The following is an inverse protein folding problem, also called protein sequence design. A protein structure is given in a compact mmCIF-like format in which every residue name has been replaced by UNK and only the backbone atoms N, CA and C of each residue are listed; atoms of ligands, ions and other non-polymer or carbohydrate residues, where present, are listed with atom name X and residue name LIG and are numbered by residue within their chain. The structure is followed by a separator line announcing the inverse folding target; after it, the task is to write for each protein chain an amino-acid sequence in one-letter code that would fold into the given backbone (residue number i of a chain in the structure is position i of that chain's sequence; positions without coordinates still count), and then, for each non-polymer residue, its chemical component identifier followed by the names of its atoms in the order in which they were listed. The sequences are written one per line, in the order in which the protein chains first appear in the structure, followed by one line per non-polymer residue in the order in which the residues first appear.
data_IF_085247379677
#
_entry.id   IF_085247379677
#
_cell.length_a   1.000
_cell.length_b   1.000
_cell.length_c   1.000
_cell.angle_alpha   90.00
_cell.angle_beta   90.00
_cell.angle_gamma   90.00
#
_symmetry.space_group_name_H-M   'P 1'
#
loop_
_entity.id
_entity.type
_entity.pdbx_description
1 polymer ?
#
# COMPACT_ATOMS: atom_id res chain seq x y z
N UNK A 1 5.32 4.07 -13.41
CA UNK A 1 6.17 2.96 -12.00
C UNK A 1 6.07 1.54 -12.71
N UNK A 2 7.23 1.46 -12.20
CA UNK A 2 7.96 0.38 -12.97
C UNK A 2 8.59 -0.57 -11.69
N UNK A 3 8.58 -1.88 -11.64
CA UNK A 3 9.05 -2.57 -10.83
C UNK A 3 11.19 -2.84 -11.47
N UNK A 4 11.45 -2.82 -9.93
CA UNK A 4 13.32 -2.78 -9.93
C UNK A 4 13.44 -3.59 -8.65
N UNK A 5 14.53 -4.23 -9.09
CA UNK A 5 15.13 -4.89 -8.42
C UNK A 5 16.57 -4.33 -7.47
N UNK A 6 16.96 -4.45 -6.18
CA UNK A 6 18.56 -4.57 -5.37
C UNK A 6 18.96 -4.89 -4.78
N UNK A 7 19.86 -4.89 -4.19
CA UNK A 7 20.44 -6.12 -3.13
C UNK A 7 20.30 -5.22 -1.98
N UNK A 8 19.68 -5.60 -0.93
CA UNK A 8 19.77 -5.25 0.58
C UNK A 8 20.94 -4.49 1.16
N UNK A 9 22.44 -4.60 0.27
CA UNK A 9 23.08 -3.96 0.55
C UNK A 9 23.81 -2.79 0.02
N UNK A 10 22.71 -2.47 -0.73
CA UNK A 10 22.69 -1.11 -1.84
C UNK A 10 23.54 -1.97 -3.13
N UNK A 11 23.47 -1.01 -3.73
CA UNK A 11 23.95 -0.72 -5.07
C UNK A 11 23.52 -0.06 -6.57
N UNK A 12 23.49 -0.69 -7.39
CA UNK A 12 22.47 0.43 -8.48
C UNK A 12 21.18 -0.82 -8.48
N UNK A 13 20.28 0.00 -8.64
CA UNK A 13 19.04 -0.58 -8.66
C UNK A 13 18.66 -1.38 -9.76
N UNK A 14 18.39 -2.68 -10.93
CA UNK A 14 18.21 -3.38 -12.21
C UNK A 14 16.78 -2.78 -12.31
N UNK A 15 16.29 -2.23 -13.03
CA UNK A 15 14.69 -2.28 -13.67
C UNK A 15 14.55 -3.33 -14.24
N UNK A 16 13.12 -4.34 -14.13
CA UNK A 16 12.22 -5.15 -14.22
C UNK A 16 11.49 -5.41 -15.39
N UNK A 17 10.76 -4.32 -15.23
CA UNK A 17 9.60 -3.63 -16.34
C UNK A 17 9.80 -2.89 -17.02
N UNK A 18 8.90 -2.34 -18.24
CA UNK A 18 9.12 -1.19 -19.18
C UNK A 18 7.92 -0.88 -19.53
N UNK A 19 6.68 -1.06 -19.06
CA UNK A 19 5.17 -0.56 -19.66
C UNK A 19 5.03 0.50 -19.31
N UNK A 20 3.91 1.28 -19.79
CA UNK A 20 3.19 2.60 -19.59
C UNK A 20 2.16 2.38 -18.61
N UNK A 21 1.88 1.26 -18.09
CA UNK A 21 0.62 1.29 -16.95
C UNK A 21 1.71 1.19 -16.33
N UNK A 22 1.41 1.48 -14.47
CA UNK A 22 1.60 1.55 -13.55
C UNK A 22 2.21 -0.60 -13.66
N UNK A 23 2.81 -0.50 -12.42
CA UNK A 23 3.41 -2.08 -11.97
C UNK A 23 3.70 -1.82 -10.53
N UNK A 24 2.69 -2.65 -9.95
CA UNK A 24 3.15 -2.45 -8.51
C UNK A 24 3.30 -3.40 -7.84
N UNK A 25 4.99 -4.11 -7.16
CA UNK A 25 5.44 -4.78 -6.64
C UNK A 25 4.53 -5.44 -5.25
N UNK A 26 4.35 -7.26 -5.25
CA UNK A 26 3.81 -7.40 -4.90
C UNK A 26 4.32 -8.56 -3.77
N UNK A 27 4.98 -9.35 -4.42
CA UNK A 27 6.07 -10.30 -3.38
C UNK A 27 6.86 -10.76 -4.29
N UNK A 28 7.61 -11.82 -3.50
CA UNK A 28 9.26 -12.46 -4.64
C UNK A 28 8.48 -13.71 -4.24
N UNK A 29 9.22 -15.03 -5.19
CA UNK A 29 8.64 -15.90 -5.57
C UNK A 29 9.61 -16.96 -4.20
N UNK A 30 9.10 -18.12 -3.80
CA UNK A 30 10.11 -18.53 -2.52
C UNK A 30 11.02 -18.61 -2.93
N UNK A 31 11.69 -19.18 -4.38
CA UNK A 31 13.24 -19.62 -4.72
C UNK A 31 13.59 -18.05 -5.01
N UNK A 32 13.26 -17.08 -4.94
CA UNK A 32 13.67 -15.39 -5.15
C UNK A 32 14.34 -15.40 -6.46
N UNK A 33 13.83 -15.89 -7.65
CA UNK A 33 13.84 -15.87 -8.87
C UNK A 33 13.09 -15.23 -9.99
N UNK A 34 12.27 -14.85 -9.30
CA UNK A 34 10.91 -13.58 -9.87
C UNK A 34 10.47 -13.11 -8.60
N UNK A 35 9.92 -11.78 -9.15
CA UNK A 35 9.16 -10.90 -8.30
C UNK A 35 7.45 -11.31 -8.98
N UNK A 36 6.64 -10.99 -8.63
CA UNK A 36 5.20 -10.93 -8.69
C UNK A 36 4.57 -9.78 -8.61
N UNK A 37 4.36 -9.40 -9.50
CA UNK A 37 3.69 -7.40 -9.79
C UNK A 37 2.00 -7.38 -10.14
N UNK A 38 1.11 -6.77 -9.71
CA UNK A 38 0.05 -5.76 -10.34
C UNK A 38 0.30 -5.10 -11.60
N UNK A 39 -0.48 -5.26 -12.45
CA UNK A 39 -0.06 -4.25 -13.77
C UNK A 39 -1.64 -4.18 -14.34
N UNK A 40 -1.94 -3.42 -15.38
CA UNK A 40 -3.14 -3.15 -16.03
C UNK A 40 -3.28 -2.87 -17.30
N UNK A 41 -1.52 -3.80 -17.60
CA UNK A 41 -1.06 -3.89 -18.80
C UNK A 41 -1.85 -4.90 -19.82
N UNK A 42 -2.89 -5.31 -19.38
CA UNK A 42 -3.36 -6.21 -20.38
C UNK A 42 -5.06 -5.98 -20.27
N UNK A 43 -5.61 -4.69 -19.72
CA UNK A 43 -6.59 -4.45 -19.36
C UNK A 43 -7.46 -3.35 -20.55
N UNK A 44 -6.00 -2.86 -21.27
CA UNK A 44 -6.93 -1.97 -22.79
C UNK A 44 -7.83 -2.58 -23.72
N UNK A 45 -8.65 -3.27 -23.48
CA UNK A 45 -9.25 -3.97 -24.73
C UNK A 45 -10.34 -4.92 -24.33
N UNK A 46 -10.92 -4.75 -23.35
CA UNK A 46 -11.61 -5.30 -22.75
C UNK A 46 -12.81 -4.41 -21.94
N UNK A 47 -13.77 -4.36 -23.23
CA UNK A 47 -14.83 -3.18 -22.98
C UNK A 47 -16.10 -3.39 -21.53
N UNK A 48 -15.15 -2.18 -21.00
CA UNK A 48 -15.86 -1.92 -19.40
C UNK A 48 -16.17 -0.83 -19.68
N UNK A 49 -17.88 0.03 -19.89
CA UNK A 49 -17.98 1.13 -20.69
C UNK A 49 -17.73 2.38 -19.13
N UNK A 50 -17.86 1.54 -17.93
CA UNK A 50 -18.09 2.26 -16.83
C UNK A 50 -17.01 2.94 -16.19
N UNK A 51 -15.63 2.08 -16.12
CA UNK A 51 -14.43 2.08 -15.71
C UNK A 51 -13.58 2.28 -16.25
N UNK A 52 -12.58 2.91 -15.86
CA UNK A 52 -11.25 3.27 -16.41
C UNK A 52 -10.62 1.60 -16.48
N UNK A 53 -10.25 1.25 -17.60
CA UNK A 53 -9.65 -0.20 -17.56
C UNK A 53 -8.25 -0.32 -16.66
N UNK A 54 -7.48 0.98 -15.97
CA UNK A 54 -6.49 0.99 -15.09
C UNK A 54 -6.65 0.75 -14.06
N UNK A 55 -8.23 0.63 -13.42
CA UNK A 55 -9.06 0.21 -12.26
C UNK A 55 -8.90 -1.67 -11.88
N UNK A 56 -8.72 -2.41 -13.01
CA UNK A 56 -8.45 -3.97 -12.82
C UNK A 56 -6.92 -4.07 -13.14
N UNK A 57 -6.28 -4.77 -12.21
CA UNK A 57 -4.76 -4.72 -12.39
C UNK A 57 -5.00 -6.63 -12.55
N UNK A 58 -3.93 -7.13 -13.47
CA UNK A 58 -4.08 -8.42 -13.33
C UNK A 58 -2.53 -8.84 -12.73
N UNK A 59 -2.22 -9.89 -12.30
CA UNK A 59 -1.18 -10.59 -11.67
C UNK A 59 -0.23 -10.93 -12.80
N UNK A 60 1.23 -10.86 -12.91
CA UNK A 60 2.59 -10.83 -13.82
C UNK A 60 3.33 -10.88 -12.50
N UNK A 61 4.14 -12.06 -13.36
CA UNK A 61 5.34 -12.46 -13.25
C UNK A 61 6.39 -11.85 -13.39
N UNK A 62 7.66 -11.25 -13.24
CA UNK A 62 9.25 -10.97 -14.36
C UNK A 62 10.36 -11.77 -13.70
N UNK A 63 11.36 -12.08 -14.25
CA UNK A 63 12.40 -12.84 -13.70
C UNK A 63 13.48 -11.43 -12.68
N UNK A 64 13.86 -11.93 -11.73
CA UNK A 64 15.04 -10.78 -11.08
C UNK A 64 15.89 -10.54 -11.77
N UNK A 65 16.45 -11.47 -13.07
CA UNK A 65 17.33 -10.63 -14.25
C UNK A 65 16.49 -9.86 -15.15
N UNK A 66 15.45 -9.49 -14.90
CA UNK A 66 14.60 -8.97 -16.21
C UNK A 66 14.03 -10.05 -17.12
N UNK A 67 13.42 -9.50 -18.17
CA UNK A 67 12.93 -10.36 -19.71
C UNK A 67 11.78 -9.98 -19.72
N UNK A 68 10.91 -11.09 -20.37
CA UNK A 68 9.17 -10.86 -20.50
C UNK A 68 8.58 -10.93 -19.55
N UNK A 69 7.67 -10.55 -18.93
CA UNK A 69 6.80 -10.50 -17.74
C UNK A 69 5.73 -11.76 -18.41
N UNK A 70 5.07 -12.15 -17.58
CA UNK A 70 4.30 -13.48 -17.79
C UNK A 70 3.11 -13.35 -16.70
N UNK A 71 1.86 -13.20 -17.70
CA UNK A 71 0.78 -13.05 -16.83
C UNK A 71 0.05 -14.41 -16.34
N UNK A 72 0.12 -14.40 -15.33
CA UNK A 72 -0.47 -14.90 -14.23
C UNK A 72 -1.86 -15.55 -13.95
N UNK A 73 -2.37 -14.71 -13.72
CA UNK A 73 -4.13 -14.52 -13.86
C UNK A 73 -4.66 -12.91 -14.31
N UNK A 74 -5.86 -12.97 -14.90
CA UNK A 74 -6.62 -12.20 -15.20
C UNK A 74 -7.31 -11.67 -14.17
N UNK A 75 -7.43 -12.55 -13.24
CA UNK A 75 -8.75 -11.69 -11.62
C UNK A 75 -8.02 -10.60 -11.25
N UNK A 76 -9.32 -9.78 -11.03
CA UNK A 76 -8.92 -8.11 -10.94
C UNK A 76 -8.54 -8.86 -9.30
N UNK A 77 -7.15 -8.28 -9.00
CA UNK A 77 -6.95 -7.88 -7.54
C UNK A 77 -6.07 -6.63 -7.13
N UNK A 78 -5.88 -6.35 -5.67
CA UNK A 78 -5.50 -5.24 -5.36
C UNK A 78 -4.12 -5.30 -4.49
N UNK A 79 -4.30 -6.74 -3.76
CA UNK A 79 -3.08 -7.05 -2.84
C UNK A 79 -3.09 -8.69 -3.28
N UNK A 80 -1.29 -9.31 -3.28
CA UNK A 80 -1.35 -10.35 -3.85
C UNK A 80 -0.03 -11.23 -3.00
N UNK A 81 -0.07 -12.56 -2.59
CA UNK A 81 0.97 -13.03 -1.58
C UNK A 81 0.96 -14.44 -1.86
N UNK A 82 2.13 -15.08 -1.91
CA UNK A 82 2.34 -16.35 -2.79
C UNK A 82 2.72 -16.91 -1.47
N UNK A 83 2.51 -18.17 -1.35
CA UNK A 83 2.65 -19.00 -0.54
C UNK A 83 4.49 -19.56 -0.41
N UNK A 84 4.80 -20.20 0.99
CA UNK A 84 5.95 -21.02 0.56
C UNK A 84 6.27 -22.19 -0.28
N UNK A 85 5.39 -22.95 -0.75
CA UNK A 85 5.36 -23.84 -1.81
C UNK A 85 5.58 -23.19 -2.87
N UNK A 86 5.42 -22.15 -3.27
CA UNK A 86 5.02 -21.69 -4.44
C UNK A 86 4.16 -22.02 -5.24
N UNK A 87 2.91 -22.70 -5.00
CA UNK A 87 2.09 -23.37 -6.03
C UNK A 87 0.77 -22.93 -5.21
N UNK A 88 0.31 -21.86 -4.36
CA UNK A 88 -0.91 -21.30 -3.90
C UNK A 88 -0.51 -19.43 -3.49
N UNK A 89 -1.77 -18.63 -4.46
CA UNK A 89 -1.49 -17.59 -4.34
C UNK A 89 -2.91 -17.32 -3.43
N UNK A 90 -2.52 -15.85 -2.28
CA UNK A 90 -4.01 -15.76 -1.47
C UNK A 90 -4.05 -14.39 -1.91
N UNK A 91 -5.22 -13.76 -2.11
CA UNK A 91 -5.62 -12.28 -2.56
C UNK A 91 -6.55 -11.26 -1.99
N UNK A 92 -6.52 -10.16 -2.11
CA UNK A 92 -7.30 -9.43 -2.01
C UNK A 92 -8.31 -9.12 -3.48
N UNK A 93 -9.05 -9.33 -3.40
CA UNK A 93 -10.32 -8.70 -5.01
C UNK A 93 -10.13 -7.25 -5.12
N UNK A 94 -10.48 -6.97 -6.35
CA UNK A 94 -11.04 -5.64 -6.43
C UNK A 94 -12.25 -5.71 -7.55
N UNK A 95 -13.43 -5.44 -7.46
CA UNK A 95 -14.50 -5.43 -7.94
C UNK A 95 -14.90 -4.25 -8.50
N UNK A 96 -14.22 -2.87 -7.69
CA UNK A 96 -14.50 -1.90 -7.74
C UNK A 96 -13.44 -0.49 -7.71
N UNK A 97 -14.50 0.73 -7.45
CA UNK A 97 -13.79 1.57 -7.17
C UNK A 97 -14.08 1.62 -5.64
N UNK A 98 -13.48 1.96 -4.32
CA UNK A 98 -13.43 2.18 -2.92
C UNK A 98 -12.49 2.76 -2.61
N UNK A 99 -13.24 4.10 -1.75
CA UNK A 99 -11.99 4.52 -0.99
C UNK A 99 -11.02 3.71 0.21
N UNK A 100 -9.76 3.41 0.26
CA UNK A 100 -9.20 3.11 0.83
C UNK A 100 -9.31 2.65 2.52
N UNK A 101 -9.47 4.69 2.84
CA UNK A 101 -9.90 5.14 4.34
C UNK A 101 -11.25 4.84 4.61
N UNK A 102 -12.33 4.43 3.87
CA UNK A 102 -13.78 4.28 4.51
C UNK A 102 -13.99 3.27 4.90
N UNK A 103 -14.47 3.59 6.40
CA UNK A 103 -15.27 2.70 7.83
C UNK A 103 -16.72 2.17 7.31
N UNK A 104 -16.69 0.97 7.42
CA UNK A 104 -18.15 0.44 7.95
C UNK A 104 -18.68 0.60 6.07
N UNK A 105 -17.92 0.41 5.96
CA UNK A 105 -18.72 -0.01 4.22
C UNK A 105 -19.12 -1.32 4.12
N UNK A 106 -20.56 -1.39 3.53
CA UNK A 106 -21.02 -3.05 2.92
C UNK A 106 -21.41 -2.23 1.91
N UNK A 107 -20.96 -3.34 0.54
CA UNK A 107 -21.68 -2.76 -0.62
C UNK A 107 -20.86 -3.85 -1.56
N UNK A 108 -21.46 -4.04 -2.95
CA UNK A 108 -20.71 -4.94 -3.58
C UNK A 108 -19.68 -5.01 -4.26
N UNK A 109 -18.78 -3.70 -4.27
CA UNK A 109 -17.49 -3.77 -3.82
C UNK A 109 -16.29 -4.05 -3.07
N UNK A 110 -17.13 -4.08 -1.71
CA UNK A 110 -16.02 -4.22 -0.69
C UNK A 110 -15.24 -5.78 -1.26
N UNK A 111 -13.95 -5.40 -0.46
CA UNK A 111 -13.01 -6.68 -0.81
C UNK A 111 -13.14 -7.94 0.08
N UNK A 112 -12.84 -8.82 -0.89
CA UNK A 112 -13.12 -9.89 0.10
C UNK A 112 -11.22 -11.10 -0.38
N UNK A 113 -10.74 -12.20 0.49
CA UNK A 113 -10.09 -12.43 0.40
C UNK A 113 -10.55 -14.15 -0.18
N UNK A 114 -8.93 -14.12 -1.19
CA UNK A 114 -9.31 -15.47 -1.89
C UNK A 114 -8.30 -15.74 -1.78
N UNK A 115 -8.04 -17.52 -2.40
CA UNK A 115 -6.94 -18.42 -2.58
C UNK A 115 -7.13 -18.89 -4.14
N UNK A 116 -5.98 -18.75 -4.84
CA UNK A 116 -5.67 -19.33 -6.37
C UNK A 116 -4.82 -20.21 -5.84
N UNK A 117 -4.95 -21.86 -6.75
CA UNK A 117 -4.07 -22.92 -6.82
C UNK A 117 -3.54 -22.51 -8.29
N UNK A 118 -2.40 -22.51 -8.15
CA UNK A 118 -1.79 -22.56 -9.46
C UNK A 118 -1.77 -23.32 -10.16
N UNK A 119 -1.94 -24.60 -9.70
CA UNK A 119 -1.75 -25.94 -10.79
C UNK A 119 -3.14 -26.59 -11.07
N UNK A 120 -3.93 -26.02 -10.70
CA UNK A 120 -5.99 -26.47 -10.50
C UNK A 120 -6.17 -25.23 -11.14
N UNK A 121 -5.71 -24.18 -11.01
CA UNK A 121 -6.46 -22.84 -11.34
C UNK A 121 -7.52 -22.72 -10.53
N UNK A 122 -8.15 -23.17 -9.73
CA UNK A 122 -9.04 -22.55 -9.05
C UNK A 122 -8.86 -21.56 -7.88
N UNK A 123 -9.97 -20.96 -7.87
CA UNK A 123 -10.50 -19.86 -6.89
C UNK A 123 -11.24 -20.15 -5.84
N UNK A 124 -10.83 -19.51 -4.67
CA UNK A 124 -11.48 -19.89 -3.30
C UNK A 124 -11.75 -18.93 -2.62
N UNK A 125 -12.84 -18.47 -2.35
CA UNK A 125 -13.35 -17.35 -1.93
C UNK A 125 -13.09 -18.10 -0.27
N UNK A 126 -12.07 -17.16 0.56
CA UNK A 126 -11.94 -17.29 1.80
C UNK A 126 -13.06 -16.56 3.23
N UNK A 127 -12.76 -15.11 2.72
CA UNK A 127 -13.93 -14.35 3.77
C UNK A 127 -15.48 -14.40 3.52
N UNK A 128 -16.00 -14.08 4.79
CA UNK A 128 -17.36 -14.27 4.50
C UNK A 128 -17.68 -12.99 5.31
N UNK A 129 -17.74 -12.16 5.69
CA UNK A 129 -17.79 -10.59 6.30
C UNK A 129 -17.77 -10.00 4.77
N UNK A 130 -19.65 -9.25 5.20
CA UNK A 130 -19.96 -8.48 4.28
C UNK A 130 -19.22 -6.98 3.95
N UNK A 131 -18.40 -6.34 4.75
CA UNK A 131 -17.74 -5.14 4.77
C UNK A 131 -16.15 -5.56 3.95
N UNK A 132 -14.62 -5.04 4.60
CA UNK A 132 -13.74 -4.80 4.39
C UNK A 132 -12.99 -6.34 4.59
N UNK A 133 -12.66 -6.93 4.39
CA UNK A 133 -11.40 -7.64 4.49
C UNK A 133 -10.24 -7.47 3.72
N UNK A 134 -9.21 -7.42 3.94
CA UNK A 134 -7.87 -7.17 3.41
C UNK A 134 -6.45 -7.73 3.54
N UNK A 135 -5.35 -7.11 2.83
CA UNK A 135 -3.81 -7.32 3.18
C UNK A 135 -3.76 -8.78 3.73
N UNK A 136 -4.15 -9.87 2.93
CA UNK A 136 -3.48 -10.87 3.33
C UNK A 136 -2.45 -11.62 2.74
N UNK A 137 -1.75 -12.08 4.06
CA UNK A 137 -0.46 -12.47 4.10
C UNK A 137 -0.24 -13.93 4.76
N UNK A 138 0.56 -15.17 4.33
CA UNK A 138 0.25 -16.35 4.25
C UNK A 138 1.42 -16.09 5.68
N UNK A 139 0.92 -17.39 6.35
CA UNK A 139 1.43 -17.55 7.91
C UNK A 139 2.66 -18.52 7.70
N UNK A 140 4.02 -18.74 8.07
CA UNK A 140 4.83 -19.19 7.50
C UNK A 140 4.61 -21.00 8.07
N UNK A 141 5.01 -21.54 6.75
CA UNK A 141 5.26 -23.16 7.42
C UNK A 141 3.91 -23.42 6.45
N UNK A 142 3.06 -22.25 5.73
CA UNK A 142 1.48 -22.86 5.27
C UNK A 142 0.90 -23.71 6.12
N UNK A 143 0.72 -23.46 7.14
CA UNK A 143 -0.26 -23.73 8.28
C UNK A 143 -1.99 -23.01 8.02
N UNK A 144 -1.16 -21.60 7.56
CA UNK A 144 -2.82 -20.59 7.77
C UNK A 144 -2.30 -19.29 6.93
N UNK A 145 -3.00 -17.86 6.88
CA UNK A 145 -2.69 -17.04 6.65
C UNK A 145 -3.78 -16.09 7.89
N UNK A 146 -2.47 -14.72 7.62
CA UNK A 146 -3.69 -13.93 8.62
C UNK A 146 -4.18 -12.53 7.43
N UNK A 147 -4.68 -11.88 7.82
CA UNK A 147 -5.44 -10.98 6.60
C UNK A 147 -6.59 -9.94 8.01
N UNK A 148 -7.05 -8.72 7.31
CA UNK A 148 -7.68 -7.76 8.10
C UNK A 148 -9.07 -7.92 7.89
N UNK A 149 -9.89 -7.43 8.94
CA UNK A 149 -11.06 -7.97 8.55
C UNK A 149 -12.13 -6.37 9.76
N UNK A 150 -12.90 -5.79 9.14
CA UNK A 150 -13.95 -5.00 10.06
C UNK A 150 -14.75 -5.87 10.79
N UNK A 151 -14.94 -7.09 10.54
CA UNK A 151 -16.11 -7.48 11.06
C UNK A 151 -16.62 -7.05 12.62
N UNK A 152 -15.06 -6.85 13.63
CA UNK A 152 -15.38 -5.94 15.05
C UNK A 152 -15.86 -4.61 14.77
N UNK A 153 -15.94 -3.78 13.95
CA UNK A 153 -16.52 -2.29 13.63
C UNK A 153 -14.75 -2.09 13.60
N UNK A 154 -14.01 -2.39 13.16
CA UNK A 154 -12.62 -1.83 13.12
C UNK A 154 -11.67 -2.97 12.38
N UNK A 155 -10.71 -2.63 11.88
CA UNK A 155 -9.81 -3.62 10.84
C UNK A 155 -9.27 -4.01 11.89
N UNK A 156 -9.10 -5.36 12.18
CA UNK A 156 -8.16 -6.59 13.14
C UNK A 156 -7.35 -7.08 12.24
N UNK A 157 -6.52 -8.00 13.24
CA UNK A 157 -5.80 -8.82 12.22
C UNK A 157 -6.95 -10.64 12.99
N UNK A 158 -6.99 -10.91 11.86
CA UNK A 158 -7.54 -12.51 12.62
C UNK A 158 -6.86 -13.44 11.58
N UNK A 159 -6.12 -14.66 11.72
CA UNK A 159 -5.48 -15.55 11.67
C UNK A 159 -6.40 -16.61 11.38
N UNK A 160 -6.64 -17.42 10.20
CA UNK A 160 -7.48 -18.53 9.59
C UNK A 160 -6.77 -19.51 9.75
N UNK A 161 -6.77 -20.63 10.11
CA UNK A 161 -5.97 -21.96 10.25
C UNK A 161 -7.26 -22.78 9.58
N UNK A 162 -7.48 -23.78 8.19
CA UNK A 162 -7.79 -24.36 8.08
C UNK A 162 -9.63 -24.23 8.07
N UNK A 163 -10.13 -23.12 8.16
CA UNK A 163 -11.03 -22.18 8.11
C UNK A 163 -11.82 -21.83 9.87
N UNK A 164 -10.93 -21.94 10.32
CA UNK A 164 -11.05 -21.84 11.86
C UNK A 164 -10.38 -20.41 11.94
N UNK A 165 -11.43 -19.65 12.20
CA UNK A 165 -10.16 -17.52 12.74
C UNK A 165 -10.31 -17.93 14.27
N UNK A 166 -9.03 -17.24 14.59
CA UNK A 166 -8.44 -16.60 15.94
C UNK A 166 -8.46 -15.09 15.61
N UNK A 167 -8.92 -14.55 16.28
CA UNK A 167 -8.41 -13.12 16.90
C UNK A 167 -7.23 -12.88 17.21
N UNK A 168 -6.38 -11.79 16.84
CA UNK A 168 -4.86 -11.76 16.58
C UNK A 168 -4.67 -10.63 17.54
N UNK A 169 -5.75 -9.21 17.25
CA UNK A 169 -5.68 -8.30 17.78
C UNK A 169 -7.20 -8.26 17.83
N UNK A 170 -7.35 -7.07 19.06
CA UNK A 170 -8.92 -6.12 19.42
C UNK A 170 -8.49 -4.61 19.84
N UNK A 171 -8.51 -3.70 18.53
CA UNK A 171 -8.54 -2.74 18.65
C UNK A 171 -10.07 -1.85 18.12
N UNK A 172 -10.22 -0.73 18.76
CA UNK A 172 -11.80 -0.31 18.48
C UNK A 172 -11.17 1.10 17.93
N UNK A 173 -10.30 1.56 18.30
CA UNK A 173 -10.36 3.26 17.77
C UNK A 173 -9.83 3.49 16.55
N UNK A 174 -9.25 2.88 16.02
CA UNK A 174 -8.22 2.78 14.91
C UNK A 174 -8.21 1.74 14.12
N UNK A 175 -8.22 1.67 12.50
CA UNK A 175 -8.07 0.49 12.00
C UNK A 175 -6.50 0.12 12.28
N UNK A 176 -6.21 -1.10 12.12
CA UNK A 176 -4.78 -2.11 11.42
C UNK A 176 -4.69 -2.28 10.52
N UNK A 177 -3.56 -1.75 9.98
CA UNK A 177 -3.02 -1.48 8.78
C UNK A 177 -1.77 -1.56 8.25
N UNK A 178 -1.50 -1.91 7.16
CA UNK A 178 0.05 -2.32 6.18
C UNK A 178 0.93 -3.77 6.89
N UNK A 179 -0.31 -4.83 7.20
CA UNK A 179 0.51 -6.21 8.09
C UNK A 179 1.37 -7.22 6.78
N UNK A 180 2.12 -7.44 7.32
CA UNK A 180 3.72 -8.23 7.16
C UNK A 180 3.68 -9.13 8.15
N UNK A 181 4.58 -10.42 7.55
CA UNK A 181 4.85 -11.51 8.43
C UNK A 181 6.54 -11.34 8.07
N UNK A 182 6.85 -12.12 9.28
CA UNK A 182 8.27 -12.55 9.07
C UNK A 182 8.42 -14.13 8.67
N UNK A 183 9.57 -14.60 8.83
CA UNK A 183 9.60 -15.98 8.58
C UNK A 183 9.59 -16.68 10.21
N UNK A 184 9.66 -15.94 11.13
CA UNK A 184 9.62 -16.49 12.57
C UNK A 184 8.43 -15.90 12.97
N UNK A 185 7.33 -15.77 11.83
CA UNK A 185 6.09 -15.44 12.52
C UNK A 185 5.42 -14.49 13.67
N UNK A 186 6.29 -13.30 13.15
CA UNK A 186 6.51 -12.00 13.64
C UNK A 186 5.34 -11.08 13.28
N UNK A 187 4.45 -10.70 13.60
CA UNK A 187 4.31 -9.91 12.77
C UNK A 187 4.27 -8.18 12.44
N UNK A 188 4.17 -7.46 11.88
CA UNK A 188 4.70 -6.09 11.29
C UNK A 188 3.18 -5.29 10.94
N UNK A 189 2.77 -4.54 11.87
CA UNK A 189 1.61 -3.43 11.20
C UNK A 189 1.79 -2.36 11.61
N UNK A 190 0.67 -1.20 10.97
CA UNK A 190 0.38 -0.23 11.73
C UNK A 190 -0.95 -0.05 12.07
N UNK A 191 -1.00 0.88 13.36
CA UNK A 191 -1.63 1.60 14.25
C UNK A 191 -2.03 2.73 14.81
N UNK A 192 -2.53 3.50 14.31
CA UNK A 192 -2.82 5.26 14.89
C UNK A 192 -1.61 6.08 14.50
N UNK A 193 -1.15 5.79 13.99
CA UNK A 193 0.20 6.31 13.33
C UNK A 193 1.60 5.56 13.44
N UNK A 194 2.07 4.29 14.51
CA UNK A 194 2.37 3.84 14.66
C UNK A 194 3.14 2.91 14.47
N UNK A 195 4.44 2.04 14.45
CA UNK A 195 4.65 0.85 13.51
C UNK A 195 4.35 -0.55 15.28
N UNK A 196 3.69 -1.11 15.01
CA UNK A 196 4.21 -2.32 15.55
C UNK A 196 5.12 -3.40 15.37
N UNK A 197 5.44 -4.24 16.15
CA UNK A 197 5.98 -5.56 16.19
C UNK A 197 5.42 -6.35 17.28
N UNK A 198 4.68 -7.58 16.77
CA UNK A 198 4.50 -8.91 17.50
C UNK A 198 5.03 -10.21 17.02
N UNK A 199 5.43 -10.78 18.00
CA UNK A 199 5.87 -11.71 17.82
C UNK A 199 4.85 -12.79 17.80
N UNK A 200 5.18 -14.10 17.82
CA UNK A 200 3.55 -15.33 17.87
C UNK A 200 3.43 -15.89 19.33
N UNK A 201 2.56 -15.56 19.80
CA UNK A 201 1.85 -15.69 21.22
C UNK A 201 2.29 -14.57 21.96
N UNK A 202 3.15 -13.48 21.71
CA UNK A 202 3.51 -12.58 22.48
C UNK A 202 2.82 -10.79 21.94
N UNK A 203 2.58 -10.15 22.70
CA UNK A 203 2.15 -8.64 23.08
C UNK A 203 2.79 -7.73 21.92
N UNK A 204 2.11 -6.91 21.20
CA UNK A 204 2.44 -6.26 20.17
C UNK A 204 3.10 -5.13 21.18
N UNK A 205 4.10 -5.00 20.56
CA UNK A 205 5.45 -3.70 21.09
C UNK A 205 5.42 -2.96 19.88
N UNK A 206 4.83 -1.49 20.10
CA UNK A 206 5.71 -0.33 19.37
C UNK A 206 7.12 0.02 19.18
N UNK A 207 7.34 0.00 18.04
CA UNK A 207 8.97 0.75 17.54
C UNK A 207 9.25 2.04 17.69
N UNK A 208 9.76 2.44 18.73
CA UNK A 208 10.22 4.16 18.19
C UNK A 208 11.51 4.27 16.86
N UNK A 209 10.94 5.05 16.37
CA UNK A 209 11.63 5.41 14.77
C UNK A 209 11.80 6.33 15.20
N UNK A 210 13.62 6.45 15.44
CA UNK A 210 14.28 8.02 15.34
C UNK A 210 14.48 8.07 14.32
N UNK A 211 14.19 9.31 14.07
CA UNK A 211 14.92 9.58 12.46
C UNK A 211 15.91 10.66 12.69
N UNK A 212 17.16 10.54 12.20
CA UNK A 212 17.65 11.58 12.26
C UNK A 212 18.13 12.74 11.12
N UNK A 213 17.95 13.79 11.63
CA UNK A 213 17.65 14.65 10.43
C UNK A 213 18.97 15.78 10.35
N UNK A 214 19.83 15.52 9.61
CA UNK A 214 21.34 16.24 9.54
C UNK A 214 21.39 17.91 8.69
N UNK A 215 20.27 17.77 8.17
CA UNK A 215 19.92 18.51 7.16
C UNK A 215 18.76 20.01 7.82
N UNK A 216 18.29 19.92 8.99
CA UNK A 216 17.30 20.40 9.71
C UNK A 216 17.90 22.08 10.70
N UNK A 217 19.32 21.71 10.91
CA UNK A 217 19.23 22.62 12.00
C UNK A 217 19.50 24.08 11.50
N UNK A 218 19.08 24.64 10.09
CA UNK A 218 18.48 25.78 9.70
C UNK A 218 17.52 25.92 9.57
N UNK A 219 16.24 26.35 10.81
CA UNK A 219 14.79 27.02 10.53
C UNK A 219 14.85 28.25 9.53
N UNK A 220 15.51 28.80 8.99
CA UNK A 220 15.75 29.93 7.80
C UNK A 220 15.80 29.45 6.79
N UNK A 221 15.21 29.61 6.09
CA UNK A 221 15.84 29.23 4.19
C UNK A 221 15.03 30.61 3.61
N UNK A 222 15.99 31.06 3.01
CA UNK A 222 16.33 32.12 1.81
C UNK A 222 15.50 31.67 0.49
N UNK A 223 14.21 32.21 0.91
CA UNK A 223 13.41 31.90 -0.63
C UNK A 223 12.93 33.37 -1.46
N UNK A 224 13.34 32.68 -2.69
CA UNK A 224 13.25 33.73 -3.77
C UNK A 224 11.21 34.08 -4.50
N UNK A 225 10.87 34.77 -3.78
CA UNK A 225 9.26 34.72 -4.20
C UNK A 225 9.10 35.59 -5.49
N UNK A 226 10.03 35.99 -5.84
CA UNK A 226 9.75 37.25 -7.43
C UNK A 226 8.99 36.37 -8.56
N UNK A 227 8.68 35.55 -8.29
CA UNK A 227 7.35 34.30 -9.24
C UNK A 227 6.53 33.59 -8.15
N UNK A 228 5.38 33.57 -9.00
CA UNK A 228 4.60 32.42 -8.82
C UNK A 228 3.74 32.76 -7.32
N UNK A 229 3.30 34.31 -7.50
CA UNK A 229 2.34 34.91 -6.34
C UNK A 229 0.88 34.49 -7.11
N UNK A 230 0.01 33.98 -6.45
CA UNK A 230 -1.40 33.26 -6.64
C UNK A 230 -2.30 34.25 -6.42
N UNK A 231 -2.24 34.90 -5.15
CA UNK A 231 -3.06 36.19 -4.27
C UNK A 231 -2.21 37.07 -4.00
N UNK A 232 -2.56 38.27 -4.09
CA UNK A 232 -2.54 39.06 -2.74
C UNK A 232 -2.92 40.40 -2.08
N UNK A 233 -2.86 40.78 -1.15
CA UNK A 233 -3.83 42.04 -0.65
C UNK A 233 -2.85 42.77 -0.12
N UNK A 234 -3.13 43.90 -0.42
CA UNK A 234 -2.55 45.25 0.52
C UNK A 234 -3.48 45.51 1.92
N UNK A 235 -2.36 46.09 3.09
CA UNK A 235 -3.04 46.29 4.39
C UNK A 235 -3.90 47.50 4.19
N UNK A 236 -5.03 47.89 5.21
CA UNK A 236 -5.31 48.87 5.57
C UNK A 236 -5.00 50.07 5.25
N UNK A 237 -3.62 50.35 6.11
CA UNK A 237 -3.23 51.24 5.97
C UNK A 237 -1.76 51.52 4.94
N UNK A 238 -1.92 50.64 3.79
CA UNK A 238 -1.07 51.06 3.08
C UNK A 238 0.59 50.60 3.11
N UNK A 239 0.44 50.03 4.42
CA UNK A 239 2.06 49.57 4.51
C UNK A 239 2.35 48.15 4.48
N UNK A 240 1.49 47.00 4.10
CA UNK A 240 2.10 45.90 4.22
C UNK A 240 1.42 45.41 3.16
N UNK A 241 1.86 44.46 2.70
CA UNK A 241 1.29 43.43 1.02
C UNK A 241 1.28 41.67 1.66
N UNK A 242 0.27 41.53 2.28
CA UNK A 242 0.31 39.85 2.44
C UNK A 242 0.00 39.17 1.06
N UNK A 243 0.84 38.05 0.53
CA UNK A 243 0.55 37.18 -0.49
C UNK A 243 0.59 35.76 -0.18
N UNK A 244 0.20 34.97 -1.36
CA UNK A 244 0.30 33.74 -1.44
C UNK A 244 1.24 33.39 -2.54
N UNK A 245 2.53 32.17 -2.10
CA UNK A 245 3.07 31.65 -3.15
C UNK A 245 3.47 30.25 -1.95
N UNK A 246 3.62 29.32 -3.04
CA UNK A 246 3.59 27.64 -3.01
C UNK A 246 2.75 27.36 -1.86
N UNK A 247 1.59 28.07 -1.79
CA UNK A 247 0.57 27.76 -0.51
C UNK A 247 0.61 28.20 0.58
N UNK A 248 1.83 29.09 0.81
CA UNK A 248 2.36 29.64 2.09
C UNK A 248 1.81 31.39 2.23
N UNK A 249 1.42 31.70 2.86
CA UNK A 249 1.66 33.05 3.24
C UNK A 249 2.20 34.07 3.57
N UNK A 250 2.59 34.75 2.99
CA UNK A 250 3.81 35.68 3.31
C UNK A 250 3.22 37.12 3.72
N UNK A 251 4.06 37.79 4.40
CA UNK A 251 3.64 39.38 4.56
C UNK A 251 4.88 39.75 4.47
N UNK A 252 4.80 41.45 3.81
CA UNK A 252 5.85 42.03 3.42
C UNK A 252 5.46 43.67 3.67
N UNK A 253 6.70 44.23 4.09
CA UNK A 253 6.61 45.42 4.12
C UNK A 253 5.93 46.60 2.40
N UNK A 254 5.32 47.23 2.01
CA UNK A 254 5.62 47.71 0.53
C UNK A 254 7.08 48.93 0.71
N UNK A 255 6.94 49.49 1.61
CA UNK A 255 8.87 50.34 1.90
C UNK A 255 9.99 49.34 2.91
N UNK A 256 10.61 48.44 2.41
CA UNK A 256 11.31 47.94 3.34
C UNK A 256 12.08 46.20 2.38
N UNK A 257 13.08 45.62 2.74
CA UNK A 257 13.74 44.97 2.24
C UNK A 257 13.47 43.39 3.09
N UNK A 258 12.36 43.42 3.95
CA UNK A 258 12.73 41.72 5.22
C UNK A 258 10.52 41.72 4.63
N UNK A 259 11.21 40.10 4.12
CA UNK A 259 9.95 39.47 4.32
C UNK A 259 9.36 38.36 5.10
N UNK A 260 8.25 38.02 5.59
CA UNK A 260 7.87 37.27 6.68
C UNK A 260 7.93 36.03 5.79
#
# INVERSE_FOLDING_TARGET
FDVFVMPVTGGNPLRLTYHSSADIPQDFTPDNQSVLFLSARGAGNKNIRFYSPRLFQNLYQVSVNGGRPVLMTEAGMSAARINASGDQIIFQDKKGYEDHYRKHHTSSVTRDIWTLDLKTKQYIKISTFSGEDLEPVFEPGNTGFYYLTESSGSLNIILNRNGQEQRVTNYHTHPVRNLSVSKNNTLCYTYNGDLFIQPANDQAAAVLVLVQNDGRNNSEKNLSVSSGITQFVLSPNGKEIAFINRGEVFVTAVEGTQTK
#
